data_IF_244151436167
#
_entry.id   IF_244151436167
#
_cell.length_a   1.000
_cell.length_b   1.000
_cell.length_c   1.000
_cell.angle_alpha   90.00
_cell.angle_beta   90.00
_cell.angle_gamma   90.00
#
_symmetry.space_group_name_H-M   'P 1'
#
loop_
_entity.id
_entity.type
_entity.pdbx_description
1 polymer ?
#
# COMPACT_ATOMS: atom_id res chain seq x y z
N UNK A 1 -3.58 -83.77 27.45
CA UNK A 1 -2.78 -82.88 28.53
C UNK A 1 -1.86 -81.43 27.85
N UNK A 2 -2.32 -80.51 28.07
CA UNK A 2 -2.39 -79.06 28.29
C UNK A 2 -0.75 -78.45 27.04
N UNK A 3 -0.85 -77.29 26.69
CA UNK A 3 -1.98 -75.91 26.44
C UNK A 3 -0.97 -75.38 25.50
N UNK A 4 -1.63 -73.60 24.80
CA UNK A 4 -1.06 -72.54 25.08
C UNK A 4 -0.40 -71.93 23.93
N UNK A 5 -1.16 -71.58 22.87
CA UNK A 5 -1.22 -70.14 21.80
C UNK A 5 -0.37 -69.22 22.15
N UNK A 6 0.65 -68.92 20.90
CA UNK A 6 0.71 -67.50 20.85
C UNK A 6 0.23 -67.01 19.41
N UNK A 7 -0.42 -66.35 18.68
CA UNK A 7 -0.83 -65.36 17.74
C UNK A 7 0.49 -64.69 16.96
N UNK A 8 0.46 -64.20 15.60
CA UNK A 8 1.06 -63.71 15.19
C UNK A 8 0.45 -63.00 13.95
N UNK A 9 -0.16 -62.19 14.27
CA UNK A 9 -0.93 -61.19 13.21
C UNK A 9 0.33 -60.64 12.19
N UNK A 10 0.35 -61.08 10.74
CA UNK A 10 1.64 -60.65 9.62
C UNK A 10 0.58 -59.61 9.41
N UNK A 11 0.97 -58.11 9.72
CA UNK A 11 0.89 -56.79 9.10
C UNK A 11 1.23 -56.76 7.64
N UNK A 12 0.55 -56.34 7.07
CA UNK A 12 0.81 -55.80 5.63
C UNK A 12 1.69 -54.71 5.63
N UNK A 13 2.86 -54.42 5.68
CA UNK A 13 3.39 -52.88 5.81
C UNK A 13 3.25 -52.52 4.23
N UNK A 14 2.37 -51.75 3.70
CA UNK A 14 2.45 -51.49 2.16
C UNK A 14 3.48 -50.41 2.12
N UNK A 15 4.61 -50.95 1.72
CA UNK A 15 5.78 -49.73 1.16
C UNK A 15 5.09 -48.56 0.84
N UNK A 16 4.14 -47.12 0.89
CA UNK A 16 4.10 -45.97 0.01
C UNK A 16 5.59 -45.34 -0.34
N UNK A 17 6.02 -45.70 -1.35
CA UNK A 17 7.15 -45.09 -2.25
C UNK A 17 6.56 -43.51 -2.67
N UNK A 18 6.38 -42.75 -1.96
CA UNK A 18 6.08 -41.26 -2.63
C UNK A 18 7.33 -41.16 -2.88
N UNK A 19 7.71 -40.81 -4.36
CA UNK A 19 8.47 -40.03 -4.99
C UNK A 19 8.64 -38.76 -4.61
N UNK A 20 9.89 -38.58 -3.69
CA UNK A 20 10.07 -37.50 -3.10
C UNK A 20 10.86 -36.37 -4.58
N UNK A 21 9.67 -35.26 -4.67
CA UNK A 21 10.05 -34.74 -6.13
C UNK A 21 11.26 -33.89 -5.47
N UNK A 22 12.37 -33.77 -6.46
CA UNK A 22 13.81 -33.78 -5.96
C UNK A 22 13.25 -31.88 -5.72
N UNK A 23 13.74 -31.99 -4.53
CA UNK A 23 13.59 -30.24 -3.89
C UNK A 23 15.12 -29.87 -4.26
N UNK A 24 15.18 -28.96 -5.93
CA UNK A 24 16.18 -28.68 -6.18
C UNK A 24 15.97 -27.06 -5.30
N UNK A 25 16.98 -26.74 -4.81
CA UNK A 25 16.97 -25.08 -3.93
C UNK A 25 17.54 -24.05 -5.21
N UNK A 26 16.39 -23.71 -5.75
CA UNK A 26 15.70 -22.61 -7.27
C UNK A 26 17.05 -21.39 -6.32
N UNK A 27 18.15 -21.20 -6.56
CA UNK A 27 18.60 -20.07 -6.43
C UNK A 27 18.62 -18.97 -7.08
N UNK A 28 17.63 -17.83 -6.89
CA UNK A 28 17.19 -16.84 -7.97
C UNK A 28 18.42 -15.59 -7.82
N UNK A 29 18.91 -15.04 -9.12
CA UNK A 29 19.72 -13.82 -9.27
C UNK A 29 18.71 -12.54 -9.69
N UNK A 30 17.57 -12.52 -8.81
CA UNK A 30 16.88 -11.25 -9.10
C UNK A 30 17.14 -10.84 -7.53
N UNK A 31 17.41 -9.66 -7.82
CA UNK A 31 17.72 -8.44 -6.84
C UNK A 31 16.57 -7.11 -6.52
N UNK A 32 16.71 -6.82 -5.85
CA UNK A 32 15.87 -5.54 -5.06
C UNK A 32 16.12 -4.54 -5.67
N UNK A 33 15.68 -3.34 -6.56
CA UNK A 33 16.09 -2.67 -7.53
C UNK A 33 15.51 -1.54 -6.64
N UNK A 34 14.48 -1.36 -6.46
CA UNK A 34 14.12 -0.31 -6.50
C UNK A 34 12.51 -0.07 -5.27
N UNK A 35 12.03 0.42 -4.12
CA UNK A 35 11.21 0.82 -3.29
C UNK A 35 10.75 2.23 -3.20
N UNK A 36 9.30 1.98 -3.53
CA UNK A 36 8.40 3.23 -2.87
C UNK A 36 7.11 2.97 -1.91
N UNK A 37 7.23 4.00 -0.94
CA UNK A 37 5.85 4.51 -0.34
C UNK A 37 5.28 5.69 -0.01
N UNK A 38 3.87 6.04 -0.45
CA UNK A 38 3.72 7.36 0.03
C UNK A 38 3.50 7.02 1.50
N UNK A 39 3.41 8.02 2.47
CA UNK A 39 3.43 8.44 3.41
C UNK A 39 2.77 7.37 4.93
N UNK A 40 1.55 6.66 4.32
CA UNK A 40 1.07 6.23 5.06
C UNK A 40 1.19 4.36 4.49
N UNK A 41 1.73 4.52 3.98
CA UNK A 41 1.85 3.21 3.43
C UNK A 41 0.76 2.48 2.51
N UNK A 42 -0.26 2.81 2.40
CA UNK A 42 -1.22 2.78 1.44
C UNK A 42 -1.23 2.22 -0.25
N UNK A 43 0.22 3.23 -0.66
CA UNK A 43 0.83 3.33 -1.99
C UNK A 43 1.86 2.61 -2.00
N UNK A 44 2.37 1.50 -2.15
CA UNK A 44 3.65 0.93 -2.42
C UNK A 44 3.54 0.21 -3.55
N UNK A 45 5.30 -0.23 -4.15
CA UNK A 45 5.69 -0.97 -4.79
C UNK A 45 7.08 -1.33 -4.60
N UNK A 46 7.12 -2.40 -5.19
CA UNK A 46 8.44 -3.03 -4.55
C UNK A 46 8.86 -3.45 -6.02
N UNK A 47 10.46 -3.41 -6.58
CA UNK A 47 10.78 -3.71 -7.87
C UNK A 47 12.13 -4.56 -7.83
N UNK A 48 11.97 -5.75 -8.44
CA UNK A 48 13.27 -6.83 -8.67
C UNK A 48 13.45 -6.29 -9.68
N UNK A 49 15.24 -6.78 -10.28
CA UNK A 49 15.52 -6.70 -11.63
C UNK A 49 16.42 -7.86 -10.97
N UNK A 50 16.97 -8.57 -12.48
CA UNK A 50 18.11 -9.50 -12.88
C UNK A 50 18.39 -8.93 -14.27
N UNK A 51 19.96 -9.44 -13.78
CA UNK A 51 20.54 -9.72 -15.83
C UNK A 51 20.56 -10.94 -15.77
N UNK A 52 20.26 -12.13 -14.93
CA UNK A 52 20.47 -13.58 -15.76
C UNK A 52 19.23 -13.70 -16.50
N UNK A 53 19.80 -14.77 -17.12
CA UNK A 53 18.67 -15.60 -18.01
C UNK A 53 18.11 -16.77 -17.20
N UNK A 54 17.13 -17.28 -17.98
CA UNK A 54 16.55 -19.09 -17.27
C UNK A 54 15.98 -19.12 -15.55
N UNK A 55 15.67 -17.58 -15.03
CA UNK A 55 15.09 -16.80 -13.66
C UNK A 55 13.74 -16.99 -13.29
N UNK A 56 12.93 -18.27 -13.74
CA UNK A 56 11.70 -18.33 -14.30
C UNK A 56 11.01 -19.30 -13.17
N UNK A 57 11.42 -19.52 -12.36
CA UNK A 57 10.78 -20.78 -11.03
C UNK A 57 10.12 -20.41 -9.83
N UNK A 58 9.48 -18.57 -9.62
CA UNK A 58 9.01 -17.94 -9.14
C UNK A 58 8.24 -18.22 -7.66
N UNK A 59 7.16 -19.38 -8.68
CA UNK A 59 6.07 -19.85 -7.80
C UNK A 59 6.78 -20.29 -6.23
N UNK A 60 5.92 -19.85 -5.21
CA UNK A 60 5.90 -20.31 -3.85
C UNK A 60 7.45 -19.18 -2.81
N UNK A 61 7.83 -18.50 -4.17
CA UNK A 61 8.79 -17.71 -3.82
C UNK A 61 8.30 -16.59 -2.66
N UNK A 62 9.33 -16.05 -1.87
CA UNK A 62 8.86 -15.38 -0.75
C UNK A 62 9.25 -14.05 -0.51
N UNK A 63 8.34 -12.66 -1.03
CA UNK A 63 8.88 -11.66 -0.19
C UNK A 63 8.57 -11.03 1.15
N UNK A 64 9.53 -10.67 1.81
CA UNK A 64 9.31 -10.18 3.14
C UNK A 64 9.66 -9.43 4.03
N UNK A 65 9.14 -8.61 4.49
CA UNK A 65 9.38 -7.18 5.01
C UNK A 65 9.02 -6.87 6.33
N UNK A 66 10.19 -6.97 6.91
CA UNK A 66 10.36 -6.43 8.19
C UNK A 66 10.87 -4.70 8.33
N UNK A 67 9.73 -4.47 9.50
CA UNK A 67 9.61 -2.77 9.86
C UNK A 67 9.95 -2.98 11.42
N UNK A 68 10.59 -2.70 12.37
CA UNK A 68 11.32 -2.70 13.58
C UNK A 68 10.51 -4.01 14.19
N UNK A 69 11.21 -5.01 13.22
CA UNK A 69 10.93 -6.40 13.85
C UNK A 69 9.80 -6.50 13.79
N UNK A 70 8.81 -6.38 13.31
CA UNK A 70 7.57 -6.31 12.62
C UNK A 70 7.60 -7.19 11.43
N UNK A 71 7.18 -8.77 10.52
CA UNK A 71 7.27 -8.86 9.81
C UNK A 71 5.98 -9.09 9.00
N UNK A 72 6.17 -8.70 7.80
CA UNK A 72 4.88 -9.27 6.92
C UNK A 72 5.28 -9.62 5.42
N UNK A 73 4.62 -11.34 4.78
CA UNK A 73 5.45 -12.00 3.84
C UNK A 73 4.03 -11.95 3.03
N UNK A 74 4.87 -12.12 1.53
CA UNK A 74 3.91 -12.20 0.41
C UNK A 74 4.42 -13.37 -0.61
N UNK A 75 3.91 -14.09 -0.75
CA UNK A 75 4.14 -15.23 -1.28
C UNK A 75 3.79 -15.43 -2.97
N UNK A 76 4.81 -15.67 -3.76
CA UNK A 76 4.69 -15.34 -5.45
C UNK A 76 4.09 -16.62 -5.78
N UNK A 77 3.00 -16.33 -6.72
CA UNK A 77 1.56 -17.30 -7.22
C UNK A 77 1.98 -17.78 -8.15
N UNK A 78 3.08 -17.59 -8.91
CA UNK A 78 3.47 -17.65 -10.65
C UNK A 78 4.91 -18.01 -11.33
N UNK A 79 5.34 -18.59 -11.93
CA UNK A 79 6.41 -18.53 -12.62
C UNK A 79 6.61 -17.54 -13.95
N UNK A 80 7.47 -16.62 -14.32
CA UNK A 80 7.38 -16.09 -15.54
C UNK A 80 8.10 -16.45 -16.47
N UNK A 81 7.43 -15.99 -17.20
CA UNK A 81 8.32 -16.68 -19.16
C UNK A 81 9.74 -16.56 -19.39
N UNK A 82 10.62 -17.31 -19.81
CA UNK A 82 11.78 -16.98 -20.15
C UNK A 82 11.58 -16.16 -21.54
N UNK A 83 12.84 -14.93 -21.75
CA UNK A 83 14.07 -15.01 -21.14
C UNK A 83 13.87 -13.79 -20.13
N UNK A 84 14.58 -14.29 -18.96
CA UNK A 84 14.70 -13.04 -17.79
C UNK A 84 15.86 -12.21 -18.19
N UNK A 85 16.70 -12.41 -18.93
CA UNK A 85 18.02 -10.96 -18.76
C UNK A 85 17.16 -9.62 -19.21
N UNK A 86 17.65 -8.88 -18.57
CA UNK A 86 17.28 -7.56 -17.85
C UNK A 86 15.91 -7.27 -17.87
N UNK A 87 15.56 -8.62 -17.05
CA UNK A 87 13.44 -8.21 -16.64
C UNK A 87 13.81 -7.81 -15.45
N UNK A 88 12.55 -7.25 -15.03
CA UNK A 88 12.10 -6.55 -14.11
C UNK A 88 10.92 -7.29 -13.56
N UNK A 89 10.30 -6.76 -12.19
CA UNK A 89 9.23 -7.63 -11.75
C UNK A 89 8.84 -6.95 -10.74
N UNK A 90 7.44 -6.23 -11.30
CA UNK A 90 6.66 -5.11 -10.22
C UNK A 90 5.67 -6.08 -9.51
N UNK A 91 5.96 -5.59 -8.13
CA UNK A 91 5.47 -6.06 -6.79
C UNK A 91 4.60 -4.63 -6.49
N UNK A 92 3.45 -5.18 -6.20
CA UNK A 92 2.72 -3.72 -6.00
C UNK A 92 1.24 -4.19 -4.81
N UNK A 93 0.83 -2.72 -3.82
CA UNK A 93 -0.49 -2.92 -3.08
C UNK A 93 -1.30 -2.89 -4.33
N UNK A 94 -2.45 -3.10 -3.54
CA UNK A 94 -4.23 -2.67 -4.62
C UNK A 94 -3.92 -1.10 -4.31
N UNK A 95 -3.44 -0.38 -3.80
CA UNK A 95 -3.41 1.21 -3.94
C UNK A 95 -2.39 1.58 -5.12
N UNK A 96 -1.68 1.41 -5.14
CA UNK A 96 -0.30 1.31 -6.64
C UNK A 96 -1.53 0.94 -8.08
N UNK A 97 -1.91 -0.29 -7.83
CA UNK A 97 -2.99 -1.43 -8.83
C UNK A 97 -4.26 -0.41 -9.11
N UNK A 98 -4.99 0.77 -8.33
CA UNK A 98 -5.65 1.55 -8.54
C UNK A 98 -5.62 2.79 -9.35
N UNK A 99 -4.11 2.89 -8.93
CA UNK A 99 -4.07 4.38 -9.55
C UNK A 99 -4.13 4.59 -11.02
N UNK A 100 -4.78 5.57 -11.67
CA UNK A 100 -4.94 6.16 -12.88
C UNK A 100 -3.72 6.12 -13.69
N UNK A 101 -3.22 5.57 -14.57
CA UNK A 101 -1.91 5.23 -15.91
C UNK A 101 -0.33 4.91 -15.25
N UNK A 102 -0.93 4.04 -13.74
CA UNK A 102 0.06 3.08 -13.37
C UNK A 102 0.38 1.92 -14.13
N UNK A 103 1.51 1.24 -13.90
CA UNK A 103 2.24 0.04 -14.83
C UNK A 103 1.31 -0.79 -13.35
N UNK A 104 0.97 -1.62 -14.68
CA UNK A 104 0.17 -3.16 -14.37
C UNK A 104 1.41 -3.92 -13.43
N UNK A 105 1.19 -4.34 -12.00
CA UNK A 105 1.86 -4.86 -11.50
C UNK A 105 2.39 -6.35 -11.72
N UNK A 106 3.37 -7.55 -12.09
CA UNK A 106 3.51 -8.62 -12.18
C UNK A 106 2.68 -9.31 -11.00
N UNK A 107 3.04 -8.81 -9.92
CA UNK A 107 2.51 -9.81 -8.40
C UNK A 107 2.01 -8.94 -7.91
N UNK A 108 0.38 -9.14 -7.24
CA UNK A 108 -0.58 -8.10 -6.35
C UNK A 108 -1.74 -8.82 -6.12
N UNK A 109 -2.41 -8.04 -4.58
CA UNK A 109 -1.77 -7.41 -4.30
C UNK A 109 -0.78 -7.85 -3.55
N UNK A 110 0.18 -7.20 -2.80
CA UNK A 110 0.66 -6.78 -1.36
C UNK A 110 -0.32 -7.01 -0.53
N UNK A 111 0.10 -7.04 0.90
CA UNK A 111 -0.46 -7.21 1.86
C UNK A 111 -0.19 -5.50 1.88
N UNK A 112 -1.73 -4.41 2.67
CA UNK A 112 -1.83 -3.40 2.48
C UNK A 112 -0.82 -2.98 3.73
N UNK A 113 0.18 -1.81 3.62
CA UNK A 113 1.32 -1.44 4.63
C UNK A 113 2.23 -2.90 4.77
N UNK A 114 2.64 -2.87 3.45
CA UNK A 114 3.65 -4.69 3.02
C UNK A 114 4.78 -4.27 4.34
N UNK A 115 5.32 -2.45 4.41
CA UNK A 115 6.12 -2.43 5.01
C UNK A 115 5.68 -1.18 5.89
N UNK A 116 6.22 -0.71 7.03
CA UNK A 116 5.98 0.60 7.60
C UNK A 116 6.47 1.53 7.07
N UNK A 117 6.65 2.72 6.27
CA UNK A 117 7.13 3.44 5.73
C UNK A 117 7.89 4.20 6.78
N UNK A 118 7.82 4.34 8.16
CA UNK A 118 7.84 5.62 9.43
C UNK A 118 8.95 4.75 10.20
N UNK A 119 9.29 3.42 9.94
CA UNK A 119 10.33 2.53 10.72
C UNK A 119 11.33 2.91 10.99
N UNK A 120 12.19 2.87 12.40
CA UNK A 120 13.43 3.23 12.18
C UNK A 120 14.33 2.35 11.42
N UNK A 121 13.88 0.82 11.26
CA UNK A 121 14.44 -0.01 10.19
C UNK A 121 13.82 -0.86 9.28
N UNK A 122 13.83 -0.91 8.06
CA UNK A 122 13.68 -1.53 7.00
C UNK A 122 13.99 -2.40 6.38
N UNK A 123 13.68 -3.78 6.43
CA UNK A 123 14.52 -4.79 5.84
C UNK A 123 13.45 -5.70 4.98
N UNK A 124 13.80 -5.39 3.36
CA UNK A 124 13.18 -6.17 2.10
C UNK A 124 14.25 -6.98 1.82
N UNK A 125 13.65 -8.50 2.01
CA UNK A 125 14.21 -9.86 1.89
C UNK A 125 13.18 -10.57 0.30
N UNK A 126 14.15 -10.65 -0.35
CA UNK A 126 13.48 -11.62 -1.45
C UNK A 126 14.00 -13.08 -1.18
N UNK A 127 13.22 -14.14 -0.93
CA UNK A 127 13.78 -15.65 -1.18
C UNK A 127 14.99 -15.48 0.14
N UNK A 128 15.25 -14.71 0.86
CA UNK A 128 16.84 -15.41 1.02
C UNK A 128 18.31 -15.02 0.13
N UNK A 129 17.69 -14.99 -0.84
CA UNK A 129 18.79 -14.62 -2.23
C UNK A 129 19.57 -13.15 -1.99
N UNK A 130 18.40 -12.18 -1.82
CA UNK A 130 18.95 -10.77 -1.83
C UNK A 130 18.14 -9.98 -0.73
N UNK A 131 18.67 -8.80 0.12
CA UNK A 131 18.02 -8.25 0.83
C UNK A 131 18.60 -6.85 0.78
N UNK A 132 17.75 -5.83 1.21
CA UNK A 132 17.56 -4.38 0.85
C UNK A 132 17.22 -3.96 2.15
N UNK A 133 18.40 -2.89 2.75
CA UNK A 133 18.33 -2.30 3.79
C UNK A 133 17.88 -0.86 4.01
N UNK A 134 17.32 -0.04 4.56
CA UNK A 134 16.84 1.41 4.52
C UNK A 134 16.24 1.50 6.03
N UNK A 135 16.38 2.60 6.27
CA UNK A 135 15.64 3.42 7.64
C UNK A 135 14.89 3.66 6.92
N UNK A 136 13.43 4.17 7.35
CA UNK A 136 12.46 4.98 6.71
C UNK A 136 12.06 6.28 6.87
N UNK A 137 13.59 7.12 7.83
CA UNK A 137 14.04 8.59 7.25
C UNK A 137 14.59 8.60 5.72
N UNK A 138 15.17 7.50 5.22
CA UNK A 138 15.68 8.05 4.09
C UNK A 138 14.56 7.26 2.89
N UNK A 139 13.58 6.69 3.32
CA UNK A 139 12.51 6.72 2.40
C UNK A 139 11.43 7.91 1.86
N UNK A 140 12.30 8.46 0.88
CA UNK A 140 11.24 9.44 0.09
C UNK A 140 9.08 9.29 0.11
N UNK A 141 8.99 10.60 0.98
CA UNK A 141 7.38 10.06 1.44
C UNK A 141 6.73 11.10 0.26
N UNK A 142 6.87 11.74 -0.52
CA UNK A 142 6.85 12.86 -1.21
C UNK A 142 5.90 12.39 -2.65
N UNK A 143 5.61 11.02 -2.63
CA UNK A 143 4.70 10.85 -3.57
C UNK A 143 5.43 10.46 -4.86
N UNK A 144 6.33 11.17 -4.93
CA UNK A 144 7.00 11.47 -6.42
C UNK A 144 7.95 10.26 -6.30
N UNK A 145 8.98 10.53 -5.63
CA UNK A 145 10.32 9.73 -5.61
C UNK A 145 10.32 8.45 -4.93
N UNK A 146 10.93 7.37 -5.14
CA UNK A 146 11.26 6.18 -4.92
C UNK A 146 12.77 5.80 -4.32
N UNK A 147 12.91 4.81 -3.47
CA UNK A 147 14.19 4.64 -3.45
C UNK A 147 14.52 3.88 -4.23
N UNK A 148 15.80 3.80 -4.94
CA UNK A 148 16.73 3.03 -6.30
C UNK A 148 18.36 2.47 -5.48
N UNK A 149 18.44 1.22 -5.15
CA UNK A 149 19.38 1.02 -5.75
C UNK A 149 19.81 0.84 -6.79
N UNK A 150 21.24 1.44 -7.16
CA UNK A 150 22.35 1.70 -8.61
C UNK A 150 22.85 0.56 -8.48
N UNK A 151 22.83 -0.41 -7.48
CA UNK A 151 23.86 -1.28 -7.05
C UNK A 151 23.56 -2.84 -6.71
N UNK A 152 22.29 -3.10 -7.35
CA UNK A 152 21.60 -3.63 -7.17
C UNK A 152 22.24 -5.81 -6.83
N UNK A 153 23.18 -6.17 -7.73
CA UNK A 153 24.45 -7.03 -7.32
C UNK A 153 25.34 -6.86 -6.80
N UNK A 154 25.50 -5.87 -6.02
CA UNK A 154 27.08 -5.16 -5.45
C UNK A 154 26.44 -4.97 -3.94
N UNK A 155 27.50 -4.04 -3.60
CA UNK A 155 27.29 -3.18 -2.47
C UNK A 155 26.34 -2.09 -2.36
N UNK A 156 24.92 -2.29 -2.36
CA UNK A 156 23.90 -1.70 -1.60
C UNK A 156 24.23 -0.63 -1.81
N UNK A 157 23.53 0.69 -3.41
CA UNK A 157 23.76 2.16 -3.13
C UNK A 157 22.53 2.01 -3.48
N UNK A 158 22.25 3.24 -2.12
CA UNK A 158 20.93 4.23 -2.33
C UNK A 158 20.43 5.25 -2.63
N UNK A 159 20.05 5.48 -3.68
CA UNK A 159 19.48 6.99 -4.35
C UNK A 159 18.11 6.90 -4.48
N UNK A 160 17.90 8.35 -3.71
CA UNK A 160 16.28 8.96 -4.02
C UNK A 160 16.01 9.51 -5.75
N UNK A 161 14.91 9.06 -6.22
CA UNK A 161 14.76 9.67 -7.42
C UNK A 161 13.53 9.86 -7.91
N UNK A 162 13.17 10.28 -8.96
CA UNK A 162 11.52 10.17 -9.46
C UNK A 162 11.56 8.76 -9.81
N UNK A 163 10.23 8.51 -9.12
CA UNK A 163 9.70 6.68 -9.32
C UNK A 163 9.99 5.87 -10.76
N UNK A 164 10.20 5.26 -10.79
CA UNK A 164 10.57 4.80 -12.27
C UNK A 164 10.02 3.04 -12.65
N UNK A 165 8.93 2.53 -12.56
CA UNK A 165 8.35 0.98 -12.03
C UNK A 165 8.22 0.30 -12.79
N UNK A 166 9.02 -0.73 -13.31
CA UNK A 166 9.15 -1.68 -14.69
C UNK A 166 8.52 -2.69 -14.67
N UNK A 167 7.15 -3.16 -15.18
CA UNK A 167 7.17 -4.68 -14.86
C UNK A 167 7.79 -5.38 -16.27
N UNK A 168 7.35 -7.11 -16.02
CA UNK A 168 8.02 -7.81 -16.59
C UNK A 168 7.98 -7.65 -18.14
N UNK A 169 6.89 -7.07 -18.51
CA UNK A 169 6.51 -6.67 -20.28
C UNK A 169 7.41 -5.59 -20.36
N UNK A 170 8.31 -4.97 -19.29
CA UNK A 170 9.10 -3.96 -19.96
C UNK A 170 8.35 -2.79 -20.15
N UNK A 171 7.03 -2.70 -19.48
CA UNK A 171 6.18 -1.07 -19.30
C UNK A 171 6.68 -0.60 -18.40
N UNK A 172 7.10 0.86 -18.73
CA UNK A 172 7.92 1.65 -17.59
C UNK A 172 6.68 2.98 -17.27
N UNK A 173 6.49 3.44 -15.98
CA UNK A 173 5.93 4.12 -15.90
C UNK A 173 6.14 5.75 -14.78
N UNK A 174 5.67 6.12 -14.18
CA UNK A 174 5.63 7.42 -12.70
C UNK A 174 4.36 7.19 -12.65
N UNK A 175 4.37 7.06 -11.45
CA UNK A 175 3.30 7.59 -10.67
C UNK A 175 3.57 9.03 -9.42
N UNK A 176 2.56 9.41 -9.43
CA UNK A 176 2.52 10.50 -8.36
C UNK A 176 1.31 10.65 -7.64
N UNK A 177 1.68 10.04 -6.49
CA UNK A 177 0.51 9.65 -5.88
C UNK A 177 0.87 11.24 -4.11
N UNK A 178 1.54 12.46 -4.64
CA UNK A 178 1.48 13.43 -3.55
C UNK A 178 0.30 13.75 -2.90
N UNK A 179 -0.19 13.69 -1.94
CA UNK A 179 -1.31 14.04 -1.27
C UNK A 179 -0.96 16.21 -2.17
N UNK A 180 -1.69 16.63 -3.09
CA UNK A 180 -1.75 17.77 -3.68
C UNK A 180 -1.01 18.45 -2.30
N UNK A 181 0.42 19.06 -2.29
CA UNK A 181 1.03 19.53 -1.53
C UNK A 181 0.35 20.53 -0.61
N UNK A 182 -0.85 20.76 0.33
CA UNK A 182 -1.77 21.20 0.64
C UNK A 182 -0.86 22.16 1.95
N UNK A 183 -0.23 23.29 1.34
CA UNK A 183 0.40 24.43 1.96
C UNK A 183 -0.62 25.60 2.32
N UNK A 184 -0.79 25.71 3.56
CA UNK A 184 -1.25 27.08 3.53
C UNK A 184 -0.23 28.36 3.31
N UNK A 185 0.52 27.89 2.91
CA UNK A 185 1.37 29.01 1.91
C UNK A 185 0.98 29.27 0.90
N UNK A 186 0.16 30.54 0.08
CA UNK A 186 -1.00 30.89 -0.76
C UNK A 186 -0.14 31.35 -1.30
N UNK A 187 0.84 32.13 -1.29
CA UNK A 187 1.64 33.40 -2.03
C UNK A 187 3.00 32.70 -2.32
N UNK A 188 3.24 31.35 -2.06
CA UNK A 188 4.39 30.52 -2.11
C UNK A 188 5.68 31.23 -1.68
N UNK A 189 6.34 31.98 -0.78
CA UNK A 189 7.14 32.61 -0.28
C UNK A 189 7.77 31.47 0.70
N UNK A 190 7.44 30.29 1.00
CA UNK A 190 8.06 29.27 1.81
C UNK A 190 7.74 29.50 3.38
N UNK A 191 6.74 30.50 3.76
CA UNK A 191 6.70 30.33 5.25
C UNK A 191 4.78 30.49 5.26
N UNK A 192 3.89 29.86 5.91
CA UNK A 192 2.63 30.08 6.16
C UNK A 192 2.87 30.84 7.41
N UNK A 193 2.54 32.19 6.72
CA UNK A 193 1.97 33.09 7.81
C UNK A 193 0.54 34.01 7.78
N UNK A 194 0.96 35.22 8.32
CA UNK A 194 -0.47 36.17 8.22
C UNK A 194 -0.28 36.77 6.95
N UNK A 195 0.33 36.83 6.26
CA UNK A 195 0.03 37.13 4.34
C UNK A 195 -0.72 36.48 3.55
N UNK A 196 -0.89 34.90 4.11
CA UNK A 196 -1.50 33.74 3.61
C UNK A 196 -3.22 34.34 3.98
N UNK A 197 -3.03 34.01 5.37
CA UNK A 197 -4.15 34.59 5.87
C UNK A 197 -5.39 35.67 5.01
N UNK A 198 -4.13 36.75 4.74
CA UNK A 198 -5.26 37.48 3.81
C UNK A 198 -5.38 36.75 2.27
N UNK A 199 -4.49 36.41 2.12
CA UNK A 199 -5.01 35.52 0.50
C UNK A 199 -6.34 34.63 0.84
N UNK A 200 -6.11 33.64 1.68
CA UNK A 200 -7.61 33.13 1.79
C UNK A 200 -8.45 33.62 2.50
N UNK A 201 -8.52 35.11 2.88
CA UNK A 201 -9.77 36.03 3.49
C UNK A 201 -10.09 36.57 1.76
N UNK A 202 -9.00 36.76 0.82
CA UNK A 202 -9.73 37.51 -0.49
C UNK A 202 -10.12 36.60 -1.05
N UNK A 203 -10.00 34.95 -0.94
CA UNK A 203 -10.58 33.94 -1.88
C UNK A 203 -11.48 33.53 -1.09
N UNK A 204 -11.89 33.64 -0.08
CA UNK A 204 -13.23 32.92 0.64
C UNK A 204 -14.09 33.10 -0.28
N UNK A 205 -14.76 31.50 -0.44
CA UNK A 205 -16.39 31.46 -1.15
C UNK A 205 -15.77 31.64 -2.46
N UNK A 206 -14.86 31.54 -3.29
CA UNK A 206 -13.91 31.21 -4.76
C UNK A 206 -14.87 29.85 -4.96
N UNK A 207 -14.86 29.14 -6.39
CA UNK A 207 -15.55 27.61 -6.45
C UNK A 207 -14.59 27.69 -7.99
N UNK A 208 -14.52 26.50 -8.21
CA UNK A 208 -14.47 26.04 -9.59
C UNK A 208 -13.32 26.35 -9.69
N UNK A 209 -13.24 27.10 -11.06
CA UNK A 209 -11.63 27.39 -11.68
C UNK A 209 -11.16 28.72 -11.36
N UNK A 210 -12.14 29.41 -10.03
CA UNK A 210 -11.78 30.34 -9.08
C UNK A 210 -10.96 30.55 -8.22
N UNK A 211 -10.74 28.75 -7.51
CA UNK A 211 -9.98 28.39 -6.29
C UNK A 211 -9.50 27.59 -6.61
N UNK A 212 -8.36 28.60 -7.19
CA UNK A 212 -6.83 28.33 -7.22
C UNK A 212 -6.05 28.60 -6.02
N UNK A 213 -4.99 27.37 -5.86
CA UNK A 213 -4.24 27.75 -4.55
C UNK A 213 -3.30 29.01 -4.11
N UNK A 214 -3.23 29.71 -5.45
CA UNK A 214 -3.21 31.49 -4.88
C UNK A 214 -4.55 32.61 -4.38
N UNK A 215 -5.30 31.57 -4.47
CA UNK A 215 -6.59 32.10 -4.18
C UNK A 215 -7.31 31.51 -2.71
N UNK A 216 -6.08 30.70 -1.90
CA UNK A 216 -7.01 30.30 -0.83
C UNK A 216 -7.24 28.74 -0.58
N UNK A 217 -7.22 28.32 -1.75
CA UNK A 217 -7.41 26.73 -2.05
C UNK A 217 -6.75 25.71 -1.57
N UNK A 218 -6.84 25.65 -0.18
CA UNK A 218 -5.49 24.66 0.69
C UNK A 218 -5.64 23.07 0.88
N UNK A 219 -6.83 22.85 0.39
CA UNK A 219 -7.45 21.72 0.36
C UNK A 219 -7.64 20.60 -0.99
N UNK A 220 -7.48 21.40 -1.98
CA UNK A 220 -7.65 21.46 -3.24
C UNK A 220 -8.66 20.52 -3.78
N UNK A 221 -9.91 20.91 -2.83
CA UNK A 221 -11.29 20.11 -3.31
C UNK A 221 -11.68 21.40 -4.22
N UNK A 222 -11.73 22.46 -5.22
CA UNK A 222 -12.15 23.18 -5.37
C UNK A 222 -13.25 24.18 -5.29
N UNK A 223 -13.51 24.26 -3.71
CA UNK A 223 -13.67 25.55 -3.18
C UNK A 223 -12.87 26.40 -1.86
N UNK A 224 -12.43 28.01 -1.62
CA UNK A 224 -12.08 28.39 -0.59
C UNK A 224 -13.04 28.57 0.64
N UNK A 225 -12.77 27.45 1.29
CA UNK A 225 -13.42 27.39 2.78
C UNK A 225 -13.29 27.42 4.03
N UNK A 226 -13.49 26.87 5.11
CA UNK A 226 -13.41 26.92 6.12
C UNK A 226 -12.18 25.44 6.55
N UNK A 227 -12.21 24.82 5.72
CA UNK A 227 -11.49 23.56 4.99
C UNK A 227 -10.11 24.06 5.32
N UNK A 228 -10.25 25.10 4.12
CA UNK A 228 -8.72 25.40 3.91
C UNK A 228 -7.78 26.32 5.02
N UNK A 229 -8.90 27.04 5.70
CA UNK A 229 -8.44 28.04 6.96
C UNK A 229 -7.99 27.01 7.95
N UNK A 230 -8.56 25.65 8.22
CA UNK A 230 -8.14 24.44 8.57
C UNK A 230 -6.51 24.28 8.80
N UNK A 231 -6.49 23.81 7.16
CA UNK A 231 -4.93 23.96 6.67
C UNK A 231 -3.66 24.82 6.78
N UNK A 232 -4.28 26.33 7.13
CA UNK A 232 -3.60 27.46 7.43
C UNK A 232 -3.49 27.18 8.48
N UNK A 233 -4.25 27.28 9.40
CA UNK A 233 -4.28 27.50 10.69
C UNK A 233 -2.97 26.55 11.45
N UNK A 234 -3.13 24.87 10.81
CA UNK A 234 -2.24 24.21 11.52
C UNK A 234 -1.12 23.72 11.09
N UNK A 235 -0.67 25.36 10.31
CA UNK A 235 0.98 25.53 9.30
C UNK A 235 0.99 24.37 8.33
N UNK A 236 -0.05 23.88 7.56
CA UNK A 236 -0.22 22.63 6.67
C UNK A 236 -1.06 21.71 7.41
N UNK A 237 -0.94 20.24 6.61
CA UNK A 237 -1.78 19.21 6.77
C UNK A 237 -1.13 18.87 8.16
N UNK A 238 -1.86 18.65 9.74
CA UNK A 238 -1.76 17.77 10.97
C UNK A 238 -1.65 16.22 9.96
N UNK A 239 -1.74 15.02 10.55
CA UNK A 239 -1.68 13.68 10.21
C UNK A 239 -2.93 13.29 9.98
N UNK A 240 -3.21 12.72 8.73
CA UNK A 240 -5.02 12.13 8.20
C UNK A 240 -5.25 11.71 9.69
N UNK A 241 -7.02 11.94 9.73
CA UNK A 241 -8.03 11.48 10.58
C UNK A 241 -8.79 11.21 9.92
N UNK A 242 -8.90 9.72 10.17
CA UNK A 242 -9.77 9.09 9.27
C UNK A 242 -11.45 9.41 9.43
N UNK A 243 -12.09 9.53 8.16
CA UNK A 243 -13.34 9.42 8.05
C UNK A 243 -14.13 9.05 8.74
N UNK A 244 -15.07 9.13 10.42
CA UNK A 244 -15.96 9.13 10.74
C UNK A 244 -17.04 8.51 9.80
N UNK A 245 -17.07 7.26 9.94
CA UNK A 245 -18.21 6.79 9.11
C UNK A 245 -19.93 7.62 9.47
N UNK A 246 -20.79 8.04 8.87
CA UNK A 246 -21.73 8.41 8.85
C UNK A 246 -22.42 7.67 9.71
N UNK A 247 -22.88 7.95 11.13
CA UNK A 247 -24.04 7.25 12.00
C UNK A 247 -25.36 7.19 11.18
N UNK A 248 -25.34 6.46 10.99
CA UNK A 248 -27.16 5.66 10.82
C UNK A 248 -28.01 6.16 11.83
N UNK A 249 -28.81 6.98 11.22
CA UNK A 249 -30.03 7.76 12.37
C UNK A 249 -30.48 6.79 13.12
N UNK A 250 -30.94 6.94 14.35
CA UNK A 250 -31.20 5.87 15.22
C UNK A 250 -32.93 6.31 14.52
N UNK A 251 -33.50 4.63 14.60
CA UNK A 251 -34.96 4.76 14.23
C UNK A 251 -35.81 5.63 15.04
N UNK A 252 -35.32 6.86 16.04
CA UNK A 252 -36.46 7.79 16.72
C UNK A 252 -37.70 7.83 15.75
N UNK A 253 -37.88 8.21 14.45
CA UNK A 253 -38.77 8.30 13.55
C UNK A 253 -39.76 7.25 13.31
N UNK A 254 -39.13 5.99 13.24
CA UNK A 254 -40.11 5.03 13.58
C UNK A 254 -41.13 4.85 14.84
N UNK A 255 -40.57 5.02 16.24
CA UNK A 255 -41.39 5.24 17.29
C UNK A 255 -42.12 5.98 17.54
N UNK A 256 -41.85 7.33 16.70
CA UNK A 256 -43.65 8.22 16.71
C UNK A 256 -44.62 7.92 15.46
N UNK A 257 -44.15 6.79 14.55
CA UNK A 257 -44.99 6.47 13.94
C UNK A 257 -46.33 5.38 14.40
N UNK A 258 -45.31 4.50 15.56
CA UNK A 258 -46.35 3.34 16.21
C UNK A 258 -47.26 4.28 17.42
N UNK A 259 -46.73 4.96 17.85
CA UNK A 259 -47.58 5.72 18.56
C UNK A 259 -48.91 6.46 18.26
N UNK A 260 -48.94 6.64 17.75
CA UNK A 260 -50.01 7.85 17.04
C UNK A 260 -50.74 6.69 16.28
N UNK A 261 -50.92 5.59 16.12
CA UNK A 261 -51.55 4.88 15.43
C UNK A 261 -51.92 4.29 16.29
N UNK A 262 -51.77 3.84 17.71
CA UNK A 262 -52.22 3.67 18.86
C UNK A 262 -53.33 4.23 19.54
N UNK A 263 -53.32 5.30 19.48
CA UNK A 263 -54.19 6.70 20.09
C UNK A 263 -55.30 6.63 19.36
N UNK A 264 -55.02 6.98 17.63
CA UNK A 264 -56.22 7.37 16.83
C UNK A 264 -57.15 5.52 17.04
N UNK A 265 -56.77 4.31 16.83
CA UNK A 265 -57.56 3.30 17.16
C UNK A 265 -58.24 3.02 18.55
N UNK A 266 -58.21 3.64 19.33
CA UNK A 266 -58.57 3.69 21.15
C UNK A 266 -59.83 5.01 21.19
N UNK A 267 -59.64 6.14 20.05
CA UNK A 267 -60.60 6.69 20.44
C UNK A 267 -62.07 6.70 19.25
N UNK A 268 -61.21 5.76 18.09
CA UNK A 268 -62.63 5.11 17.37
C UNK A 268 -63.79 4.22 17.79
N UNK A 269 -63.09 3.31 19.43
CA UNK A 269 -64.27 2.36 20.23
C UNK A 269 -64.71 3.06 20.93
N UNK A 270 -65.07 4.43 21.03
CA UNK A 270 -65.70 4.91 21.81
C UNK A 270 -67.03 5.75 22.23
N UNK A 271 -67.80 5.35 20.81
CA UNK A 271 -69.19 5.78 19.96
C UNK A 271 -69.99 4.48 19.72
#
# INVERSE_FOLDING_TARGET
>A
MNAFSRALALVACLLVTTAARPCFAAFHLWDIKEVFSNQDGTVQFIELFTTASGETQLDDHKLTATSDGNVVTFTLDHNVASPTTNKHLLLATAGFAALAGSVAPDYTPLPANFFNPNAASISINFAGVDTLTFAGSALPKDGINSLTDQSPAGVQNLVAGTNSPTNFAGAVGSINVSAPVESGDFNSDGAVNGLDLAIWKTGFGATGTAATKGAGNADGDGDVDGRDFLVWQRGGSPPAIAAVASIPEPASLALFGFASLSAMLQVRNRH
#
